data_IF_401011225726
#
_entry.id   IF_401011225726
#
_cell.length_a   1.000
_cell.length_b   1.000
_cell.length_c   1.000
_cell.angle_alpha   90.00
_cell.angle_beta   90.00
_cell.angle_gamma   90.00
#
_symmetry.space_group_name_H-M   'P 1'
#
loop_
_entity.id
_entity.type
_entity.pdbx_description
1 polymer ?
#
# COMPACT_ATOMS: atom_id res chain seq x y z
N UNK A 1 2.71 -13.93 4.27
CA UNK A 1 1.24 -14.15 4.61
C UNK A 1 0.11 -12.98 4.72
N UNK A 2 -0.34 -12.55 3.55
CA UNK A 2 -0.99 -11.42 2.93
C UNK A 2 -3.20 -11.74 3.36
N UNK A 3 -3.17 -11.98 4.25
CA UNK A 3 -4.21 -12.24 4.51
C UNK A 3 -5.52 -11.40 4.09
N UNK A 4 -5.55 -10.23 3.71
CA UNK A 4 -6.11 -9.37 3.01
C UNK A 4 -6.55 -9.28 1.61
N UNK A 5 -5.10 -10.30 0.96
CA UNK A 5 -5.37 -10.72 -0.40
C UNK A 5 -6.10 -11.81 -0.68
N UNK A 6 -5.61 -12.78 0.01
CA UNK A 6 -6.54 -13.99 -0.02
C UNK A 6 -7.98 -14.11 0.34
N UNK A 7 -7.92 -13.09 1.49
CA UNK A 7 -9.84 -12.76 1.75
C UNK A 7 -10.19 -11.72 0.42
N UNK A 8 -9.90 -10.87 -0.13
CA UNK A 8 -9.60 -10.63 -0.86
C UNK A 8 -10.42 -11.62 -2.53
N UNK A 9 -9.48 -12.78 -3.13
CA UNK A 9 -9.49 -13.28 -4.03
C UNK A 9 -10.41 -14.61 -3.54
N UNK A 10 -10.70 -15.10 -2.21
CA UNK A 10 -11.64 -15.72 -1.99
C UNK A 10 -13.04 -15.49 -2.12
N UNK A 11 -13.21 -13.98 -1.86
CA UNK A 11 -14.66 -13.58 -2.42
C UNK A 11 -14.86 -13.30 -3.10
N UNK A 12 -13.65 -12.99 -4.02
CA UNK A 12 -13.80 -12.63 -5.81
C UNK A 12 -14.39 -13.92 -6.28
N UNK A 13 -13.75 -14.85 -6.11
CA UNK A 13 -14.39 -16.35 -5.88
C UNK A 13 -15.51 -16.97 -5.68
N UNK A 14 -16.49 -16.05 -4.95
CA UNK A 14 -17.43 -16.48 -4.45
C UNK A 14 -17.79 -17.15 -3.10
N UNK A 15 -16.76 -16.75 -2.42
CA UNK A 15 -16.60 -17.74 -1.29
C UNK A 15 -18.12 -16.44 -0.15
N UNK A 16 -18.74 -16.73 0.75
CA UNK A 16 -19.65 -16.18 1.05
C UNK A 16 -19.26 -15.66 2.17
N UNK A 17 -19.68 -14.36 2.58
CA UNK A 17 -18.88 -13.60 3.98
C UNK A 17 -19.04 -14.30 5.43
N UNK A 18 -19.84 -15.15 5.57
CA UNK A 18 -20.16 -16.18 6.64
C UNK A 18 -18.49 -17.30 6.45
N UNK A 19 -18.59 -18.15 5.40
CA UNK A 19 -17.29 -18.32 5.21
C UNK A 19 -16.05 -17.89 5.46
N UNK A 20 -15.95 -16.14 4.73
CA UNK A 20 -14.57 -15.80 5.35
C UNK A 20 -14.56 -15.99 6.64
N UNK A 21 -15.40 -15.25 7.57
CA UNK A 21 -15.81 -15.27 8.86
C UNK A 21 -15.11 -16.09 9.82
N UNK A 22 -15.45 -17.24 9.31
CA UNK A 22 -15.70 -18.74 10.28
C UNK A 22 -14.16 -18.88 9.83
N UNK A 23 -13.32 -18.84 8.28
CA UNK A 23 -12.01 -18.96 8.04
C UNK A 23 -10.78 -18.46 8.85
N UNK A 24 -11.36 -16.82 8.71
CA UNK A 24 -10.41 -15.51 9.07
C UNK A 24 -10.82 -14.79 10.10
N UNK A 25 -11.60 -15.27 10.30
CA UNK A 25 -12.06 -14.34 12.00
C UNK A 25 -11.29 -14.49 13.10
N UNK A 26 -11.40 -13.52 14.07
CA UNK A 26 -10.47 -13.44 15.12
C UNK A 26 -9.05 -12.59 15.11
N UNK A 27 -9.07 -12.39 13.37
CA UNK A 27 -7.94 -11.57 12.97
C UNK A 27 -7.80 -10.15 12.89
N UNK A 28 -7.16 -9.45 13.43
CA UNK A 28 -7.29 -7.95 13.41
C UNK A 28 -6.17 -7.92 12.00
N UNK A 29 -7.36 -7.57 10.83
CA UNK A 29 -6.27 -7.08 9.67
C UNK A 29 -6.19 -5.62 9.68
N UNK A 30 -5.15 -5.29 9.43
CA UNK A 30 -4.96 -3.91 8.54
C UNK A 30 -4.96 -3.74 7.26
N UNK A 31 -5.66 -2.70 6.14
CA UNK A 31 -6.01 -2.71 5.46
C UNK A 31 -4.67 -1.44 5.19
N UNK A 32 -3.61 -1.27 3.97
CA UNK A 32 -2.95 -0.28 4.06
C UNK A 32 -3.70 0.44 3.16
N UNK A 33 -3.32 2.21 3.40
CA UNK A 33 -3.85 3.11 2.65
C UNK A 33 -3.33 3.16 1.13
N UNK A 34 -2.10 2.60 1.02
CA UNK A 34 -1.02 2.63 -0.08
C UNK A 34 -0.43 0.95 -0.15
N UNK A 35 -0.86 0.22 -1.31
CA UNK A 35 -0.04 -0.55 -1.59
C UNK A 35 1.54 -0.79 -1.75
N UNK A 36 2.15 -1.56 -1.69
CA UNK A 36 3.27 -1.72 -1.76
C UNK A 36 3.55 -1.54 -3.43
N UNK A 37 3.10 -1.80 -4.27
CA UNK A 37 3.40 -1.44 -5.39
C UNK A 37 3.30 -0.48 -5.95
N UNK A 38 1.84 0.27 -5.17
CA UNK A 38 2.22 1.68 -5.83
C UNK A 38 2.60 2.82 -5.03
N UNK A 39 3.71 2.62 -3.59
CA UNK A 39 4.45 3.09 -3.42
C UNK A 39 5.75 2.97 -4.18
N UNK A 40 6.23 1.72 -4.32
CA UNK A 40 7.07 1.69 -5.86
C UNK A 40 7.17 2.25 -6.74
N UNK A 41 5.85 2.69 -7.55
CA UNK A 41 5.57 2.66 -8.71
C UNK A 41 5.37 4.96 -8.58
N UNK A 42 5.15 5.11 -7.33
CA UNK A 42 5.24 6.66 -6.72
C UNK A 42 6.99 6.97 -6.57
N UNK A 43 7.74 6.10 -6.26
CA UNK A 43 9.14 6.31 -5.85
C UNK A 43 9.69 6.38 -6.94
N UNK A 44 9.86 5.29 -8.05
CA UNK A 44 10.22 5.04 -9.90
C UNK A 44 9.87 6.35 -9.76
N UNK A 45 8.65 6.71 -10.28
CA UNK A 45 8.32 8.05 -10.79
C UNK A 45 8.44 9.59 -10.30
N UNK A 46 9.29 9.39 -9.20
CA UNK A 46 9.36 10.99 -8.82
C UNK A 46 10.50 11.83 -9.24
N UNK A 47 10.74 12.54 -9.99
CA UNK A 47 11.40 13.83 -10.38
C UNK A 47 12.00 14.78 -9.66
N UNK A 48 11.39 14.82 -8.03
CA UNK A 48 12.29 15.63 -7.27
C UNK A 48 11.28 16.84 -7.05
N UNK A 49 10.23 17.14 -8.03
CA UNK A 49 9.73 18.13 -7.60
C UNK A 49 7.68 17.95 -7.93
N UNK A 50 7.02 16.54 -8.75
CA UNK A 50 6.10 16.51 -9.28
C UNK A 50 4.92 15.66 -8.29
N UNK A 51 5.31 16.30 -6.99
CA UNK A 51 4.02 16.21 -5.67
C UNK A 51 2.75 16.29 -6.27
N UNK A 52 2.74 17.14 -6.19
CA UNK A 52 0.95 17.38 -6.50
C UNK A 52 0.79 16.18 -7.60
N UNK A 53 1.18 16.32 -8.82
CA UNK A 53 1.31 15.21 -9.90
C UNK A 53 0.86 13.80 -9.28
N UNK A 54 1.89 13.32 -8.65
CA UNK A 54 1.58 11.78 -8.02
C UNK A 54 0.50 11.87 -7.26
N UNK A 55 0.23 12.97 -6.02
CA UNK A 55 -1.15 13.20 -5.21
C UNK A 55 -2.05 13.07 -5.94
N UNK A 56 -2.19 13.63 -7.08
CA UNK A 56 -3.58 13.23 -7.91
C UNK A 56 -3.93 11.67 -8.89
N UNK A 57 -2.54 11.08 -9.32
CA UNK A 57 -2.51 9.80 -10.34
C UNK A 57 -2.82 9.11 -8.87
N UNK A 58 -2.47 8.85 -7.99
CA UNK A 58 -2.51 7.91 -6.79
C UNK A 58 -3.64 7.90 -5.80
N UNK A 59 -4.44 9.03 -6.02
CA UNK A 59 -5.46 9.77 -4.96
C UNK A 59 -4.81 9.97 -3.49
N UNK A 60 -4.00 10.22 -3.33
CA UNK A 60 -3.56 10.55 -2.12
C UNK A 60 -3.22 12.49 -2.02
N UNK A 61 -2.85 12.38 -0.36
CA UNK A 61 -2.28 13.56 -0.40
C UNK A 61 -1.19 13.87 -0.78
N UNK A 62 -0.83 15.62 -1.01
CA UNK A 62 0.34 15.68 -1.02
C UNK A 62 2.07 15.32 0.11
N UNK A 63 1.17 15.69 1.10
CA UNK A 63 1.60 15.25 2.57
C UNK A 63 2.05 13.90 2.48
N UNK A 64 0.96 12.72 2.03
CA UNK A 64 1.27 10.98 1.85
C UNK A 64 2.68 11.11 1.07
N UNK A 65 2.59 11.38 -0.35
CA UNK A 65 3.46 11.32 -1.17
C UNK A 65 4.92 11.75 -1.02
N UNK A 66 5.12 13.13 0.14
CA UNK A 66 6.24 13.48 0.67
C UNK A 66 6.96 12.58 1.89
N UNK A 67 6.09 12.07 2.56
CA UNK A 67 6.30 10.97 3.69
C UNK A 67 6.93 10.05 2.75
N UNK A 68 6.41 9.68 1.81
CA UNK A 68 6.88 7.98 1.17
C UNK A 68 8.26 8.56 0.57
N UNK A 69 8.38 9.23 0.18
CA UNK A 69 10.07 9.88 -0.86
C UNK A 69 10.67 10.51 0.42
N UNK A 70 10.19 10.61 1.60
CA UNK A 70 11.54 11.01 2.75
C UNK A 70 11.77 9.59 3.25
N UNK A 71 10.46 8.45 3.53
CA UNK A 71 10.85 7.32 3.96
C UNK A 71 11.87 6.61 3.27
N UNK A 72 11.79 6.78 1.87
CA UNK A 72 12.50 5.94 0.97
C UNK A 72 14.33 6.45 0.91
N UNK A 73 14.43 8.17 0.69
CA UNK A 73 15.80 8.32 0.72
C UNK A 73 15.91 8.19 2.15
N UNK A 74 15.65 8.05 3.51
CA UNK A 74 16.15 7.78 4.88
C UNK A 74 16.39 6.03 4.52
N UNK A 75 16.15 5.23 3.95
CA UNK A 75 15.93 3.92 3.70
C UNK A 75 17.72 3.73 2.97
N UNK A 76 17.56 4.43 1.76
CA UNK A 76 18.69 4.62 0.62
C UNK A 76 20.03 4.63 1.85
N UNK A 77 20.15 5.68 2.62
CA UNK A 77 20.81 5.91 3.54
C UNK A 77 21.28 4.80 4.57
N UNK A 78 20.26 4.49 4.68
CA UNK A 78 20.90 3.54 6.25
C UNK A 78 21.20 1.95 5.48
N UNK A 79 20.65 1.69 4.02
CA UNK A 79 21.49 0.96 3.33
C UNK A 79 22.91 0.79 2.62
N UNK A 80 23.44 2.07 3.01
CA UNK A 80 25.06 2.08 2.37
C UNK A 80 25.74 2.37 3.63
N UNK A 81 25.90 1.48 4.61
CA UNK A 81 26.71 0.62 5.93
C UNK A 81 26.86 -0.95 6.29
#
# INVERSE_FOLDING_TARGET
MHYLEEICIAYKKGMSFEKICRKYGGIGIYVPKVSPEAKDRIIKEFNGGNYAFLAYKYNLSESTIRKLIREDRKRKRNCQY
#
